data_IF_485996120313
#
_entry.id   IF_485996120313
#
_cell.length_a   1.000
_cell.length_b   1.000
_cell.length_c   1.000
_cell.angle_alpha   90.00
_cell.angle_beta   90.00
_cell.angle_gamma   90.00
#
_symmetry.space_group_name_H-M   'P 1'
#
loop_
_entity.id
_entity.type
_entity.pdbx_description
1 polymer ?
#
# COMPACT_ATOMS: atom_id res chain seq x y z
N UNK A 1 -0.84 6.41 -20.17
CA UNK A 1 -2.20 6.08 -19.08
C UNK A 1 -1.79 6.42 -17.82
N UNK A 2 -2.64 6.72 -16.79
CA UNK A 2 -2.36 6.54 -15.54
C UNK A 2 -1.93 5.23 -14.95
N UNK A 3 -1.29 4.40 -14.63
CA UNK A 3 -0.34 3.19 -13.88
C UNK A 3 -1.07 3.33 -12.03
N UNK A 4 -2.16 2.67 -11.80
CA UNK A 4 -2.61 2.69 -10.83
C UNK A 4 -2.81 1.21 -10.10
N UNK A 5 -2.17 1.15 -8.80
CA UNK A 5 -2.41 -0.23 -8.11
C UNK A 5 -3.22 -0.19 -7.13
N UNK A 6 -4.21 -1.40 -6.81
CA UNK A 6 -4.88 -1.61 -5.88
C UNK A 6 -4.96 -2.51 -5.61
N UNK A 7 -5.15 -2.90 -3.70
CA UNK A 7 -4.68 -3.80 -2.80
C UNK A 7 -5.63 -3.69 -1.85
N UNK A 8 -5.96 -4.57 -1.01
CA UNK A 8 -7.03 -4.34 0.16
C UNK A 8 -6.63 -5.41 1.23
N UNK A 9 -6.50 -4.57 2.66
CA UNK A 9 -6.07 -5.26 3.60
C UNK A 9 -7.13 -5.60 4.87
N UNK A 10 -8.19 -6.65 5.44
CA UNK A 10 -8.65 -7.13 6.42
C UNK A 10 -8.27 -6.12 7.51
N UNK A 11 -8.59 -5.18 8.28
CA UNK A 11 -8.73 -5.12 10.05
C UNK A 11 -9.67 -5.28 10.62
N UNK A 12 -9.20 -5.81 12.04
CA UNK A 12 -10.12 -5.99 13.17
C UNK A 12 -10.46 -4.62 13.69
N UNK A 13 -11.62 -4.53 14.22
CA UNK A 13 -12.55 -3.56 14.69
C UNK A 13 -12.18 -3.70 16.44
N UNK A 14 -11.63 -3.11 17.26
CA UNK A 14 -11.27 -3.49 18.57
C UNK A 14 -11.62 -2.65 19.74
N UNK A 15 -12.70 -2.90 20.24
CA UNK A 15 -13.06 -1.91 21.58
C UNK A 15 -12.36 -2.62 22.97
N UNK A 16 -11.85 -1.22 23.80
CA UNK A 16 -11.63 -1.11 24.91
C UNK A 16 -12.61 -1.32 26.13
N UNK A 17 -12.47 -2.60 26.83
CA UNK A 17 -13.00 -3.08 27.89
C UNK A 17 -13.04 -2.15 28.86
N UNK A 18 -12.21 -1.38 29.12
CA UNK A 18 -11.44 -0.67 30.87
C UNK A 18 -11.22 0.94 30.27
N UNK A 19 -11.36 1.74 30.42
CA UNK A 19 -10.79 3.46 30.12
C UNK A 19 -9.59 2.97 30.37
N UNK A 20 -8.59 3.48 29.47
CA UNK A 20 -7.20 3.76 29.92
C UNK A 20 -6.65 4.97 30.80
N UNK A 21 -5.82 4.28 31.75
CA UNK A 21 -4.85 5.49 32.16
C UNK A 21 -4.13 6.51 31.80
N UNK A 22 -4.54 7.76 31.98
CA UNK A 22 -3.77 8.75 31.21
C UNK A 22 -2.47 9.15 32.01
N UNK A 23 -1.92 9.33 30.35
CA UNK A 23 -0.77 9.70 31.20
C UNK A 23 -0.18 10.71 31.91
N UNK A 24 0.85 10.31 33.13
CA UNK A 24 1.30 11.34 34.48
C UNK A 24 2.83 11.26 34.01
N UNK A 25 2.97 12.93 34.50
CA UNK A 25 4.45 13.16 34.42
C UNK A 25 5.38 12.05 34.96
N UNK A 26 6.51 11.44 34.46
CA UNK A 26 7.35 10.13 34.22
C UNK A 26 6.44 8.45 34.34
N UNK A 27 5.24 8.66 33.86
CA UNK A 27 4.57 7.66 34.03
C UNK A 27 3.97 7.04 32.10
N UNK A 28 4.25 6.12 31.16
CA UNK A 28 3.57 6.65 30.28
C UNK A 28 1.94 6.12 30.34
N UNK A 29 0.89 6.15 29.26
CA UNK A 29 -0.22 6.04 29.52
C UNK A 29 -0.34 4.03 29.52
N UNK A 30 -1.22 3.68 30.35
CA UNK A 30 -1.64 2.24 30.76
C UNK A 30 -3.02 2.15 29.89
N UNK A 31 -2.84 0.72 29.07
CA UNK A 31 -3.83 0.18 28.82
C UNK A 31 -3.73 -1.65 29.15
N UNK A 32 -5.16 -1.59 29.57
CA UNK A 32 -5.70 -3.15 29.69
C UNK A 32 -5.19 -4.31 28.58
N UNK A 33 -4.68 -5.28 28.94
CA UNK A 33 -4.76 -6.06 28.01
C UNK A 33 -5.54 -6.76 27.60
N UNK A 34 -6.81 -6.74 27.92
CA UNK A 34 -8.34 -7.06 27.39
C UNK A 34 -8.74 -5.96 26.76
N UNK A 35 -9.38 -6.89 25.29
CA UNK A 35 -10.01 -5.78 24.33
C UNK A 35 -11.24 -6.99 23.84
N UNK A 36 -11.83 -6.14 23.38
CA UNK A 36 -13.49 -6.69 22.76
C UNK A 36 -13.12 -6.54 21.25
N UNK A 37 -13.76 -7.74 20.73
CA UNK A 37 -13.69 -7.95 19.06
C UNK A 37 -15.23 -7.57 18.84
N UNK A 38 -15.23 -6.30 18.01
CA UNK A 38 -16.11 -5.42 17.73
C UNK A 38 -16.48 -5.80 15.79
N UNK A 39 -15.99 -6.94 15.52
CA UNK A 39 -15.77 -7.01 13.83
C UNK A 39 -15.20 -6.91 13.37
N UNK A 40 -15.19 -6.84 11.71
CA UNK A 40 -13.80 -6.42 10.95
C UNK A 40 -14.17 -5.69 9.94
N UNK A 41 -13.23 -4.52 9.60
CA UNK A 41 -13.74 -4.11 8.26
C UNK A 41 -12.48 -4.27 7.33
N UNK A 42 -12.35 -3.88 6.00
CA UNK A 42 -11.75 -3.56 5.18
C UNK A 42 -11.23 -2.52 4.44
N UNK A 43 -9.70 -2.38 4.45
CA UNK A 43 -9.32 -1.28 3.71
C UNK A 43 -9.27 -1.50 2.24
N UNK A 44 -9.47 -1.08 1.27
CA UNK A 44 -8.73 -0.74 0.14
C UNK A 44 -8.60 0.03 -0.22
N UNK A 45 -7.02 0.05 -1.00
CA UNK A 45 -5.88 1.23 -1.13
C UNK A 45 -5.82 0.80 -2.16
N UNK A 46 -5.85 2.17 -2.60
CA UNK A 46 -5.71 2.74 -4.17
C UNK A 46 -4.60 3.09 -4.13
N UNK A 47 -3.60 3.78 -5.37
CA UNK A 47 -2.49 4.48 -5.62
C UNK A 47 -1.83 4.60 -6.95
N UNK A 48 -1.56 6.07 -7.45
CA UNK A 48 -0.70 6.18 -8.39
C UNK A 48 0.09 6.63 -8.05
N UNK A 49 1.70 5.69 -7.97
CA UNK A 49 2.49 6.12 -7.46
C UNK A 49 3.42 7.35 -8.43
N UNK A 50 3.17 7.25 -9.36
CA UNK A 50 3.96 8.27 -10.46
C UNK A 50 3.24 10.07 -9.89
N UNK A 51 2.11 10.30 -9.49
CA UNK A 51 1.52 11.18 -9.14
C UNK A 51 1.60 11.16 -8.00
N UNK A 52 2.10 10.79 -7.18
CA UNK A 52 1.97 10.85 -5.58
C UNK A 52 0.39 10.77 -4.69
N UNK A 53 -0.34 9.65 -5.89
CA UNK A 53 -1.68 10.26 -4.85
C UNK A 53 -2.25 8.88 -4.53
N UNK A 54 -3.23 8.48 -3.46
CA UNK A 54 -3.63 7.77 -2.78
C UNK A 54 -4.70 7.60 -2.54
N UNK A 55 -5.92 6.76 -2.12
CA UNK A 55 -6.83 6.93 -1.75
C UNK A 55 -7.34 5.44 -0.80
N UNK A 56 -7.84 5.60 0.37
CA UNK A 56 -8.18 4.84 1.03
C UNK A 56 -9.86 4.77 1.34
N UNK A 57 -10.58 3.54 0.82
CA UNK A 57 -11.73 3.00 1.10
C UNK A 57 -11.87 2.05 2.23
N UNK A 58 -12.40 2.28 3.43
CA UNK A 58 -13.10 1.23 4.08
C UNK A 58 -14.68 1.09 4.22
N UNK A 59 -14.75 -0.22 4.00
CA UNK A 59 -15.79 -1.56 3.68
C UNK A 59 -16.00 -2.59 5.07
N UNK A 60 -17.23 -2.91 5.08
CA UNK A 60 -17.61 -3.55 5.99
C UNK A 60 -17.01 -4.77 5.46
N UNK A 61 -16.76 -5.20 4.33
CA UNK A 61 -16.62 -6.78 3.54
C UNK A 61 -15.78 -6.74 2.48
N UNK A 62 -15.14 -7.90 1.80
CA UNK A 62 -14.19 -7.77 0.80
C UNK A 62 -14.80 -8.69 -0.27
N UNK A 63 -16.18 -8.27 -0.92
CA UNK A 63 -16.21 -9.60 -2.48
C UNK A 63 -16.28 -8.59 -3.25
N UNK A 64 -16.20 -9.72 -4.54
CA UNK A 64 -15.62 -9.35 -5.82
C UNK A 64 -16.71 -8.11 -6.44
N UNK A 65 -18.20 -7.64 -5.36
CA UNK A 65 -19.15 -6.72 -5.51
C UNK A 65 -18.20 -5.09 -4.97
N UNK A 66 -17.38 -4.94 -3.76
CA UNK A 66 -16.88 -4.22 -3.26
C UNK A 66 -15.80 -4.08 -3.99
N UNK A 67 -15.18 -4.76 -4.74
CA UNK A 67 -13.85 -4.82 -5.66
C UNK A 67 -14.58 -3.90 -7.02
N UNK A 68 -15.75 -4.36 -7.45
CA UNK A 68 -16.17 -3.93 -8.70
C UNK A 68 -16.85 -2.03 -8.25
N UNK A 69 -17.11 -1.97 -7.09
CA UNK A 69 -17.48 -1.16 -7.02
C UNK A 69 -16.28 0.60 -6.91
N UNK A 70 -15.54 -0.25 -5.64
CA UNK A 70 -14.31 0.36 -5.75
C UNK A 70 -13.26 0.83 -7.29
N UNK A 71 -13.32 0.13 -8.19
CA UNK A 71 -13.17 0.15 -9.60
C UNK A 71 -13.61 0.70 -10.54
N UNK A 72 -15.24 0.81 -10.17
CA UNK A 72 -16.41 1.83 -10.70
C UNK A 72 -15.46 3.03 -10.13
N UNK A 73 -15.61 3.47 -8.95
CA UNK A 73 -15.44 4.73 -8.53
C UNK A 73 -13.96 5.27 -8.69
N UNK A 74 -12.86 4.60 -9.02
CA UNK A 74 -11.73 4.56 -9.21
C UNK A 74 -11.79 5.52 -11.12
N UNK A 75 -12.19 4.84 -11.93
CA UNK A 75 -12.80 5.26 -13.15
C UNK A 75 -13.47 6.35 -13.43
N UNK A 76 -15.13 6.40 -13.09
CA UNK A 76 -15.92 7.26 -12.72
C UNK A 76 -15.77 8.79 -12.15
N UNK A 77 -14.90 8.56 -10.60
CA UNK A 77 -14.93 9.77 -9.87
C UNK A 77 -12.89 10.32 -10.09
N UNK A 78 -12.30 9.40 -9.71
CA UNK A 78 -10.69 9.42 -9.66
C UNK A 78 -10.33 10.52 -11.07
N UNK A 79 -10.42 9.43 -12.04
CA UNK A 79 -10.45 9.63 -13.26
C UNK A 79 -11.75 9.75 -14.46
N UNK A 80 -12.28 10.44 -14.36
CA UNK A 80 -13.11 10.65 -15.27
C UNK A 80 -12.60 11.19 -16.61
N UNK A 81 -12.64 11.92 -17.01
CA UNK A 81 -11.62 12.44 -17.81
C UNK A 81 -10.61 11.49 -18.14
N UNK A 82 -9.97 10.71 -18.38
CA UNK A 82 -8.84 9.89 -19.04
C UNK A 82 -9.57 8.60 -19.45
N UNK A 83 -8.93 8.30 -20.58
CA UNK A 83 -9.33 7.35 -21.68
C UNK A 83 -9.54 5.90 -21.37
N UNK A 84 -8.35 5.41 -20.57
CA UNK A 84 -7.88 4.52 -19.79
C UNK A 84 -6.70 4.24 -18.79
N UNK A 85 -7.34 3.25 -17.98
CA UNK A 85 -6.15 3.44 -16.53
C UNK A 85 -5.58 2.00 -16.87
N UNK A 86 -4.38 1.81 -16.34
CA UNK A 86 -3.72 0.68 -16.10
C UNK A 86 -3.55 0.59 -14.49
N UNK A 87 -4.25 -1.12 -14.38
CA UNK A 87 -4.90 -1.17 -13.45
C UNK A 87 -3.64 -2.49 -12.74
N UNK A 88 -3.37 -2.56 -12.07
CA UNK A 88 -2.34 -3.21 -10.99
C UNK A 88 -2.82 -3.83 -10.15
N UNK A 89 -2.76 -5.32 -9.96
CA UNK A 89 -3.64 -5.75 -8.79
C UNK A 89 -2.84 -7.31 -8.71
N UNK A 90 -3.01 -7.86 -7.24
CA UNK A 90 -2.52 -9.13 -7.22
C UNK A 90 -3.27 -10.21 -7.92
N UNK A 91 -3.11 -11.76 -7.64
CA UNK A 91 -4.10 -12.88 -8.23
C UNK A 91 -4.63 -13.04 -7.20
N UNK A 92 -5.76 -12.48 -6.85
CA UNK A 92 -6.92 -12.88 -5.90
C UNK A 92 -8.15 -13.11 -6.97
N UNK A 93 -8.68 -14.28 -5.77
CA UNK A 93 -10.16 -14.94 -6.59
C UNK A 93 -11.07 -13.59 -6.79
N UNK A 94 -10.82 -12.38 -6.00
CA UNK A 94 -12.26 -11.29 -6.55
C UNK A 94 -11.38 -10.58 -8.24
N UNK A 95 -9.64 -10.31 -8.20
CA UNK A 95 -9.69 -9.58 -9.24
C UNK A 95 -9.42 -10.46 -10.42
N UNK A 96 -10.60 -10.21 -11.20
CA UNK A 96 -11.26 -10.92 -12.08
C UNK A 96 -11.69 -10.08 -12.87
N UNK A 97 -11.89 -10.10 -14.44
CA UNK A 97 -12.83 -9.19 -14.95
C UNK A 97 -14.36 -10.06 -14.65
N UNK A 98 -14.20 -10.78 -14.15
CA UNK A 98 -16.12 -11.44 -14.16
C UNK A 98 -16.29 -10.71 -12.81
N UNK A 99 -15.75 -9.60 -12.07
CA UNK A 99 -16.13 -9.36 -10.81
C UNK A 99 -16.88 -8.12 -11.22
N UNK A 100 -16.87 -7.80 -12.00
CA UNK A 100 -17.58 -6.56 -12.60
C UNK A 100 -18.58 -7.09 -13.15
N UNK A 101 -18.84 -7.65 -14.04
CA UNK A 101 -20.04 -8.58 -14.46
C UNK A 101 -20.39 -9.07 -13.08
N UNK A 102 -20.60 -9.48 -12.53
CA UNK A 102 -21.20 -9.86 -10.51
C UNK A 102 -21.67 -8.33 -10.35
N UNK A 103 -20.93 -7.35 -10.27
CA UNK A 103 -21.95 -6.34 -9.84
C UNK A 103 -22.65 -5.27 -10.43
N UNK A 104 -22.66 -5.26 -11.97
CA UNK A 104 -23.27 -4.43 -12.87
C UNK A 104 -23.59 -5.15 -14.01
N UNK A 105 -25.01 -4.41 -14.75
CA UNK A 105 -25.38 -4.71 -15.73
C UNK A 105 -24.35 -4.90 -17.22
N UNK A 106 -24.40 -5.80 -17.70
CA UNK A 106 -23.77 -6.17 -18.93
C UNK A 106 -22.59 -5.01 -19.47
N UNK A 107 -23.39 -3.83 -19.53
CA UNK A 107 -23.51 -2.55 -20.69
C UNK A 107 -22.50 -1.73 -19.66
N UNK A 108 -22.27 -2.26 -18.19
CA UNK A 108 -22.12 -0.54 -17.68
C UNK A 108 -20.57 -2.05 -17.25
N UNK A 109 -20.48 -2.96 -16.75
CA UNK A 109 -19.71 -4.11 -16.83
C UNK A 109 -18.51 -3.48 -17.77
N UNK A 110 -19.17 -3.73 -19.22
CA UNK A 110 -18.50 -3.74 -20.61
C UNK A 110 -17.28 -2.49 -20.72
N UNK A 111 -18.41 -1.13 -20.58
CA UNK A 111 -17.90 -0.07 -20.20
C UNK A 111 -16.92 0.48 -19.30
N UNK A 112 -17.16 -0.24 -18.22
CA UNK A 112 -15.55 -0.17 -17.42
C UNK A 112 -14.46 -1.15 -17.99
N UNK A 113 -14.57 -1.93 -18.31
CA UNK A 113 -13.58 -2.78 -19.22
C UNK A 113 -12.72 -2.44 -20.26
N UNK A 114 -13.66 -1.49 -21.06
CA UNK A 114 -12.98 -0.69 -22.42
C UNK A 114 -11.62 0.30 -21.66
N UNK A 115 -12.10 0.34 -20.62
CA UNK A 115 -11.04 1.90 -20.06
C UNK A 115 -9.68 1.11 -19.14
N UNK A 116 -9.79 -0.35 -19.02
CA UNK A 116 -9.31 -0.52 -17.89
C UNK A 116 -7.82 -1.45 -19.03
N UNK A 117 -6.90 -1.29 -18.77
CA UNK A 117 -5.82 -2.29 -19.29
C UNK A 117 -4.94 -2.64 -17.81
N UNK A 118 -5.82 -4.40 -17.50
CA UNK A 118 -5.17 -4.85 -16.18
C UNK A 118 -3.86 -5.81 -15.94
N UNK A 119 -3.13 -5.82 -15.46
CA UNK A 119 -1.87 -6.36 -15.04
C UNK A 119 -2.07 -6.99 -13.87
N UNK A 120 -1.20 -8.45 -13.93
CA UNK A 120 -1.27 -9.01 -12.97
C UNK A 120 0.23 -9.27 -12.09
N UNK A 121 0.71 -8.83 -10.99
CA UNK A 121 1.92 -9.35 -10.64
C UNK A 121 2.13 -10.68 -10.39
N UNK A 122 3.25 -11.25 -11.03
CA UNK A 122 3.75 -12.73 -10.72
C UNK A 122 3.36 -13.16 -9.89
N UNK A 123 3.10 -14.54 -10.08
CA UNK A 123 2.92 -15.60 -8.73
C UNK A 123 3.57 -15.36 -7.75
N UNK A 124 3.04 -15.51 -6.61
CA UNK A 124 3.99 -15.11 -5.27
C UNK A 124 5.21 -13.54 -5.35
N UNK A 125 4.62 -12.82 -6.15
CA UNK A 125 5.01 -11.46 -5.97
C UNK A 125 4.13 -10.82 -5.84
N UNK A 126 3.41 -10.79 -4.73
CA UNK A 126 2.71 -9.87 -4.14
C UNK A 126 3.16 -8.52 -3.84
N UNK A 127 4.57 -8.85 -3.39
CA UNK A 127 5.43 -7.67 -2.73
C UNK A 127 5.64 -6.71 -3.78
N UNK A 128 5.51 -7.13 -5.34
CA UNK A 128 5.82 -6.29 -6.33
C UNK A 128 4.67 -5.45 -6.04
N UNK A 129 3.26 -5.23 -5.75
CA UNK A 129 2.17 -4.51 -6.09
C UNK A 129 2.60 -3.52 -4.64
N UNK A 130 2.58 -1.98 -5.27
CA UNK A 130 2.84 -0.88 -4.61
C UNK A 130 1.70 -0.61 -3.65
N UNK A 131 0.47 -0.58 -3.66
CA UNK A 131 -0.58 -0.98 -2.82
C UNK A 131 -0.26 -1.57 -1.73
N UNK A 132 0.06 -2.71 -1.53
CA UNK A 132 0.75 -3.90 -0.55
C UNK A 132 1.09 -2.74 0.20
N UNK A 133 2.25 -2.20 -0.26
CA UNK A 133 3.10 -0.96 0.41
C UNK A 133 2.83 -0.23 1.43
N UNK A 134 1.91 0.23 0.48
CA UNK A 134 1.42 1.80 0.81
C UNK A 134 0.39 1.06 1.99
N UNK A 135 -0.04 0.02 2.01
CA UNK A 135 -0.96 -0.50 3.12
C UNK A 135 -0.37 -0.92 4.41
N UNK A 136 0.74 -1.09 4.27
CA UNK A 136 2.27 -1.36 4.96
C UNK A 136 2.18 -0.12 5.96
N UNK A 137 2.45 1.30 5.11
CA UNK A 137 2.43 2.55 5.73
C UNK A 137 1.18 2.97 6.26
N UNK A 138 0.20 2.61 5.50
CA UNK A 138 -1.30 3.20 5.99
C UNK A 138 -1.23 2.72 7.62
N UNK A 139 -1.03 0.92 7.64
CA UNK A 139 -0.81 0.18 9.30
C UNK A 139 -0.30 0.49 10.30
N UNK A 140 1.30 1.22 9.45
CA UNK A 140 2.20 1.71 10.63
C UNK A 140 1.42 3.18 11.26
N UNK A 141 1.55 3.85 10.50
CA UNK A 141 0.76 5.12 10.78
C UNK A 141 -0.48 5.43 11.03
N UNK A 142 -1.52 4.73 10.54
CA UNK A 142 -3.06 4.78 11.34
C UNK A 142 -3.70 3.94 11.92
N UNK A 143 -3.44 2.53 11.69
CA UNK A 143 -3.83 1.47 12.53
C UNK A 143 -3.23 1.13 14.13
N UNK A 144 -2.35 2.01 14.32
CA UNK A 144 -1.37 1.59 15.98
C UNK A 144 -1.73 2.18 17.39
N UNK A 145 -3.67 2.23 16.92
CA UNK A 145 -4.30 2.45 18.57
C UNK A 145 -5.69 1.38 17.83
N UNK A 146 -6.09 1.20 19.02
CA UNK A 146 -7.94 0.51 18.72
C UNK A 146 -8.38 1.20 18.49
N UNK A 147 -9.42 0.47 17.14
CA UNK A 147 -10.62 1.36 16.81
C UNK A 147 -11.82 0.29 17.22
N UNK A 148 -12.69 1.10 18.07
CA UNK A 148 -14.25 0.22 17.98
C UNK A 148 -14.87 -0.15 16.76
N UNK A 149 -15.10 1.28 16.12
CA UNK A 149 -15.98 1.10 15.18
C UNK A 149 -15.48 1.53 13.96
N UNK A 150 -16.31 1.36 12.27
CA UNK A 150 -16.13 1.34 11.15
C UNK A 150 -15.99 3.23 10.87
N UNK A 151 -17.09 3.73 11.54
CA UNK A 151 -16.87 5.15 11.27
C UNK A 151 -15.94 5.96 11.43
N UNK A 152 -14.97 5.33 12.62
CA UNK A 152 -13.70 6.12 13.29
C UNK A 152 -12.76 5.72 12.86
N UNK A 153 -12.81 4.49 11.95
CA UNK A 153 -11.72 3.71 11.39
C UNK A 153 -11.64 4.82 9.57
N UNK A 154 -13.15 4.76 9.24
CA UNK A 154 -13.38 6.12 8.01
C UNK A 154 -12.37 7.19 7.97
N UNK A 155 -13.10 7.55 9.01
CA UNK A 155 -12.14 9.24 9.47
C UNK A 155 -11.22 9.37 9.76
N UNK A 156 -10.66 8.35 10.39
CA UNK A 156 -9.01 8.41 10.22
C UNK A 156 -8.34 7.83 8.81
N UNK A 157 -8.82 7.03 8.22
CA UNK A 157 -8.35 6.49 6.99
C UNK A 157 -8.15 7.80 6.20
N UNK A 158 -9.37 8.49 6.12
CA UNK A 158 -9.60 9.70 5.17
C UNK A 158 -8.80 10.60 5.79
N UNK A 159 -8.36 11.31 7.14
CA UNK A 159 -7.69 12.27 7.55
C UNK A 159 -6.03 11.33 7.09
N UNK A 160 -5.98 10.46 7.05
CA UNK A 160 -4.38 9.79 7.18
C UNK A 160 -4.40 10.36 5.30
N UNK A 161 -5.12 9.98 4.45
CA UNK A 161 -4.92 9.93 2.92
C UNK A 161 -5.01 11.46 2.78
N UNK A 162 -5.42 12.32 3.36
CA UNK A 162 -5.22 13.72 2.84
C UNK A 162 -4.31 14.16 3.17
N UNK A 163 -3.69 13.80 4.68
CA UNK A 163 -2.10 14.58 4.92
C UNK A 163 -1.36 13.94 4.28
N UNK A 164 -1.10 12.70 3.70
CA UNK A 164 -0.11 12.06 2.49
C UNK A 164 0.25 12.21 1.24
N UNK A 165 -1.61 12.81 0.85
CA UNK A 165 -1.20 13.12 -0.66
C UNK A 165 -1.13 14.74 -0.58
N UNK A 166 -1.31 15.74 0.18
CA UNK A 166 -0.83 17.36 0.81
C UNK A 166 0.59 16.72 0.63
N UNK A 167 1.20 15.85 1.36
CA UNK A 167 2.73 16.17 1.37
C UNK A 167 3.67 15.68 0.43
N UNK A 168 2.28 15.06 -0.98
CA UNK A 168 2.97 14.11 -1.72
C UNK A 168 4.44 13.23 -1.68
N UNK A 169 4.05 13.13 -1.00
CA UNK A 169 5.17 11.88 -0.73
C UNK A 169 4.85 10.73 -1.57
N UNK A 170 5.66 10.32 -2.38
CA UNK A 170 6.23 8.89 -2.89
C UNK A 170 6.25 7.87 -2.36
N UNK A 171 6.53 6.48 -2.58
CA UNK A 171 7.13 5.33 -1.90
C UNK A 171 8.21 5.16 -2.74
N UNK A 172 9.52 5.35 -1.50
CA UNK A 172 10.81 4.88 -1.64
C UNK A 172 11.13 3.74 -1.18
N UNK A 173 11.30 2.94 -2.12
CA UNK A 173 11.85 1.67 -1.94
C UNK A 173 13.39 1.62 -1.90
N UNK A 174 14.08 0.77 -0.56
CA UNK A 174 15.46 0.52 -0.19
C UNK A 174 15.26 -0.92 -0.23
N UNK A 175 15.30 -1.74 -1.68
CA UNK A 175 15.98 -3.01 -1.95
C UNK A 175 17.10 -3.31 -1.54
N UNK A 176 17.27 -4.02 -1.10
CA UNK A 176 18.36 -4.70 -0.21
C UNK A 176 18.56 -5.96 -0.44
N UNK A 177 18.26 -6.66 -1.23
CA UNK A 177 18.33 -8.10 -2.07
C UNK A 177 18.72 -8.46 -3.01
N UNK A 178 19.85 -8.85 -3.29
CA UNK A 178 20.53 -8.85 -5.16
C UNK A 178 19.05 -9.76 -5.70
N UNK A 179 18.42 -9.46 -6.27
CA UNK A 179 17.68 -10.82 -7.19
C UNK A 179 18.20 -11.02 -8.40
N UNK A 180 18.44 -12.30 -9.29
CA UNK A 180 18.74 -12.22 -10.72
C UNK A 180 17.55 -12.15 -11.44
N UNK A 181 18.30 -11.23 -12.32
CA UNK A 181 17.66 -11.49 -13.98
C UNK A 181 16.23 -11.13 -14.03
N UNK A 182 15.22 -11.78 -14.11
CA UNK A 182 14.54 -11.91 -15.15
C UNK A 182 13.11 -11.49 -14.52
N UNK A 183 12.74 -11.03 -13.32
CA UNK A 183 11.78 -10.80 -12.79
C UNK A 183 11.55 -9.01 -12.23
N UNK A 184 12.44 -8.15 -12.75
CA UNK A 184 12.49 -7.00 -12.37
C UNK A 184 12.04 -6.03 -13.90
N UNK A 185 12.37 -6.83 -14.92
CA UNK A 185 12.26 -5.76 -16.00
C UNK A 185 10.39 -5.30 -16.25
N UNK A 186 9.92 -6.16 -16.67
CA UNK A 186 8.45 -6.29 -16.66
C UNK A 186 7.70 -4.95 -15.98
N UNK A 187 7.69 -5.11 -14.34
CA UNK A 187 6.96 -3.87 -13.29
C UNK A 187 8.60 -2.62 -13.56
N UNK A 188 9.52 -2.77 -13.60
CA UNK A 188 10.23 -1.54 -13.86
C UNK A 188 9.65 -0.60 -15.24
N UNK A 189 9.75 -1.42 -16.51
CA UNK A 189 9.70 -0.88 -17.99
C UNK A 189 8.26 -0.43 -17.39
N UNK A 190 7.03 -0.87 -16.71
CA UNK A 190 5.82 -0.19 -16.84
C UNK A 190 6.00 1.17 -15.80
N UNK A 191 6.92 1.28 -14.79
CA UNK A 191 7.62 2.96 -13.98
C UNK A 191 8.53 3.68 -14.65
N UNK A 192 9.32 3.16 -15.83
CA UNK A 192 10.31 3.53 -15.96
C UNK A 192 9.89 3.77 -17.74
N UNK A 193 9.23 2.88 -18.35
CA UNK A 193 8.68 3.90 -19.55
C UNK A 193 7.95 5.28 -19.49
N UNK A 194 7.06 5.46 -18.30
CA UNK A 194 6.44 6.05 -18.16
C UNK A 194 7.76 7.77 -18.14
N UNK A 195 9.06 7.39 -17.47
CA UNK A 195 9.54 8.40 -17.00
C UNK A 195 10.48 8.95 -18.06
N UNK A 196 10.11 8.75 -19.29
CA UNK A 196 10.84 9.27 -20.68
C UNK A 196 10.32 10.66 -21.46
N UNK A 197 9.49 11.42 -20.67
CA UNK A 197 9.36 12.90 -20.51
C UNK A 197 9.96 13.19 -19.12
N UNK A 198 10.86 13.44 -18.34
CA UNK A 198 12.07 14.26 -18.62
C UNK A 198 11.34 14.91 -17.08
N UNK A 199 11.79 14.65 -15.72
CA UNK A 199 11.84 15.80 -14.64
C UNK A 199 12.42 14.51 -13.14
N UNK A 200 14.06 14.53 -13.09
CA UNK A 200 14.89 13.99 -12.15
C UNK A 200 15.95 13.75 -12.21
N UNK A 201 17.08 14.62 -11.34
CA UNK A 201 18.53 14.32 -11.76
C UNK A 201 18.84 13.55 -11.22
N UNK A 202 19.98 13.05 -12.20
CA UNK A 202 20.49 10.89 -11.62
C UNK A 202 21.14 11.07 -10.39
N UNK A 203 20.29 10.20 -9.82
CA UNK A 203 20.75 9.98 -8.99
C UNK A 203 21.84 8.67 -8.46
N UNK A 204 23.22 9.16 -8.21
CA UNK A 204 24.46 9.10 -8.04
C UNK A 204 24.69 7.48 -7.89
N UNK A 205 24.34 6.37 -8.68
CA UNK A 205 24.79 4.47 -8.55
C UNK A 205 25.83 4.61 -8.56
N UNK A 206 27.24 4.68 -7.10
CA UNK A 206 28.19 3.96 -7.70
C UNK A 206 28.37 2.70 -7.43
N UNK A 207 28.82 2.23 -8.46
CA UNK A 207 29.32 0.77 -8.62
C UNK A 207 30.43 0.33 -7.86
N UNK A 208 29.76 -0.15 -6.87
CA UNK A 208 31.67 -1.11 -5.85
C UNK A 208 32.63 -1.93 -6.82
N UNK A 209 33.69 -2.30 -7.22
CA UNK A 209 33.73 -3.56 -7.35
C UNK A 209 34.08 -4.64 -6.82
N UNK A 210 33.64 -5.52 -6.94
CA UNK A 210 33.78 -6.52 -5.77
C UNK A 210 35.37 -7.62 -6.20
N UNK A 211 36.09 -7.57 -5.16
CA UNK A 211 37.18 -7.94 -5.41
C UNK A 211 37.51 -8.67 -3.90
N UNK A 212 37.50 -10.32 -3.69
CA UNK A 212 38.62 -11.38 -2.69
C UNK A 212 37.87 -11.60 -1.19
N UNK A 213 37.63 -12.61 -1.02
CA UNK A 213 37.61 -13.44 0.33
C UNK A 213 38.13 -12.21 1.49
N UNK A 214 37.12 -12.01 2.11
CA UNK A 214 37.22 -12.10 3.82
C UNK A 214 35.59 -11.58 4.29
N UNK A 215 35.21 -12.53 4.94
CA UNK A 215 33.90 -12.07 5.98
C UNK A 215 33.94 -10.36 6.77
N UNK A 216 33.24 -9.72 6.26
CA UNK A 216 32.60 -8.49 7.21
C UNK A 216 31.68 -8.14 8.04
N UNK A 217 32.00 -7.42 9.28
CA UNK A 217 30.56 -7.17 10.26
C UNK A 217 29.41 -6.67 9.80
N UNK A 218 28.19 -6.93 10.75
CA UNK A 218 26.90 -5.98 10.64
C UNK A 218 27.66 -4.93 10.79
N UNK A 219 26.90 -3.67 9.84
CA UNK A 219 26.95 -2.40 10.61
C UNK A 219 25.54 -1.57 9.81
N UNK A 220 25.05 -1.20 11.31
CA UNK A 220 23.77 -0.73 10.63
C UNK A 220 23.78 0.88 10.85
N UNK A 221 23.52 1.56 9.91
CA UNK A 221 23.75 3.07 10.45
C UNK A 221 22.10 3.69 10.63
N UNK A 222 21.77 4.02 11.87
CA UNK A 222 20.90 5.10 12.13
C UNK A 222 21.39 6.57 12.40
N UNK A 223 20.39 7.60 12.24
CA UNK A 223 20.85 8.78 12.30
C UNK A 223 20.63 9.02 13.60
N UNK A 224 21.88 8.86 14.14
CA UNK A 224 21.76 9.58 15.84
C UNK A 224 23.18 8.80 16.65
N UNK A 225 24.11 8.25 15.80
CA UNK A 225 25.38 8.02 16.20
C UNK A 225 25.60 6.54 16.46
N UNK A 226 27.24 6.26 16.42
CA UNK A 226 27.57 5.06 16.36
C UNK A 226 27.48 4.39 18.04
N UNK A 227 26.64 3.18 18.21
CA UNK A 227 26.77 2.12 19.26
C UNK A 227 27.47 0.74 18.98
N UNK A 228 28.10 -0.08 19.64
CA UNK A 228 29.12 -0.79 18.82
C UNK A 228 28.71 -2.05 19.71
N UNK A 229 28.30 -3.43 19.39
CA UNK A 229 27.66 -4.04 20.24
C UNK A 229 28.59 -5.50 20.05
N UNK A 230 29.20 -5.79 21.07
CA UNK A 230 29.76 -7.18 21.29
C UNK A 230 28.92 -8.34 22.18
N UNK A 231 28.73 -9.65 21.35
CA UNK A 231 28.14 -10.35 21.96
C UNK A 231 28.65 -11.05 22.86
N UNK A 232 28.82 -11.33 23.79
CA UNK A 232 28.83 -12.19 25.21
C UNK A 232 28.05 -13.64 24.76
N UNK A 233 29.42 -14.13 24.27
CA UNK A 233 29.06 -15.53 24.02
C UNK A 233 27.72 -16.74 23.77
#
# INVERSE_FOLDING_TARGET
YPVVCLDEQPTQLIGETRQPIPMKPSQPQRYDYEYERLGTAVNFMTTEPLAGWRKVNVRQTRTAVDLAQEVKELLDVDYPDVEKVVLVWDNLNTHVSASLYKAFEPAEARRLLERLDIHYTPKHGSWLDIAEIELSVFTKQCLGCRISDIETLRSKAKAWQNHRNTAQRGVSRCLSRQLSGDVHDDLQTLFFSADLLGRIEPYLVHRIPVSGFARPAKWIFCPGGLVEFFPFL
#
